data_IF_537239081979
#
_entry.id   IF_537239081979
#
_cell.length_a   1.000
_cell.length_b   1.000
_cell.length_c   1.000
_cell.angle_alpha   90.00
_cell.angle_beta   90.00
_cell.angle_gamma   90.00
#
_symmetry.space_group_name_H-M   'P 1'
#
loop_
_entity.id
_entity.type
_entity.pdbx_description
1 polymer ?
#
# COMPACT_ATOMS: atom_id res chain seq x y z
N UNK A 1 -1.43 0.46 -9.94
CA UNK A 1 -1.95 -0.04 -10.91
C UNK A 1 -2.61 1.42 -11.94
N UNK A 2 -2.64 0.78 -13.43
CA UNK A 2 -2.72 1.95 -14.11
C UNK A 2 -4.21 1.29 -14.62
N UNK A 3 -5.32 1.63 -14.50
CA UNK A 3 -6.88 1.33 -15.50
C UNK A 3 -6.91 2.62 -16.27
N UNK A 4 -7.25 2.14 -17.63
CA UNK A 4 -8.76 2.93 -18.14
C UNK A 4 -10.17 3.49 -17.70
N UNK A 5 -9.98 4.87 -18.00
CA UNK A 5 -11.18 5.59 -17.36
C UNK A 5 -12.28 4.69 -18.01
N UNK A 6 -13.14 4.21 -17.13
CA UNK A 6 -14.71 4.09 -17.39
C UNK A 6 -15.63 4.27 -16.45
N UNK A 7 -16.54 5.35 -16.24
CA UNK A 7 -17.38 5.91 -15.54
C UNK A 7 -18.65 4.41 -15.08
N UNK A 8 -18.83 4.04 -15.63
CA UNK A 8 -19.73 2.97 -15.29
C UNK A 8 -18.72 1.33 -14.97
N UNK A 9 -17.47 1.28 -15.21
CA UNK A 9 -16.52 0.27 -14.26
C UNK A 9 -16.45 0.52 -12.68
N UNK A 10 -16.34 -0.79 -11.97
CA UNK A 10 -16.49 -0.90 -10.51
C UNK A 10 -15.14 0.62 -10.34
N UNK A 11 -14.01 0.87 -10.87
CA UNK A 11 -13.02 1.37 -10.47
C UNK A 11 -13.26 3.08 -10.27
N UNK A 12 -14.26 3.27 -11.00
CA UNK A 12 -14.62 4.64 -11.34
C UNK A 12 -15.79 4.49 -10.79
N UNK A 13 -17.01 3.86 -10.68
CA UNK A 13 -17.94 4.08 -10.39
C UNK A 13 -18.12 4.21 -9.19
N UNK A 14 -18.29 5.63 -8.57
CA UNK A 14 -19.01 6.14 -6.74
C UNK A 14 -20.20 5.10 -6.45
N UNK A 15 -20.76 4.56 -7.14
CA UNK A 15 -21.99 3.59 -6.58
C UNK A 15 -21.96 2.17 -6.60
N UNK A 16 -20.32 1.91 -7.23
CA UNK A 16 -19.78 0.52 -6.73
C UNK A 16 -19.27 0.57 -5.71
N UNK A 17 -18.28 1.64 -4.48
CA UNK A 17 -17.39 1.57 -4.17
C UNK A 17 -16.20 1.75 -4.50
N UNK A 18 -16.29 2.70 -6.02
CA UNK A 18 -15.00 2.90 -6.92
C UNK A 18 -13.94 3.56 -6.00
N UNK A 19 -12.57 3.70 -6.49
CA UNK A 19 -11.63 4.18 -5.69
C UNK A 19 -10.71 3.44 -5.91
N UNK A 20 -9.30 4.13 -5.96
CA UNK A 20 -7.91 3.30 -5.73
C UNK A 20 -8.27 2.90 -3.77
N UNK A 21 -8.13 3.92 -3.21
CA UNK A 21 -8.72 3.09 -1.89
C UNK A 21 -9.08 2.55 -1.57
N UNK A 22 -10.36 1.60 -2.22
CA UNK A 22 -11.25 0.78 -2.13
C UNK A 22 -11.27 -0.53 -2.56
N UNK A 23 -10.17 0.05 -3.65
CA UNK A 23 -9.43 -1.65 -4.47
C UNK A 23 -8.33 -2.34 -4.27
N UNK A 24 -7.63 -0.64 -4.02
CA UNK A 24 -6.14 -1.59 -3.36
C UNK A 24 -5.19 -0.83 -2.52
N UNK A 25 -5.57 0.29 -1.86
CA UNK A 25 -5.47 0.41 -1.16
C UNK A 25 -5.76 -0.34 0.60
N UNK A 26 -6.87 -1.19 0.37
CA UNK A 26 -7.41 -2.27 1.70
C UNK A 26 -6.05 -3.30 1.95
N UNK A 27 -5.11 -3.37 0.82
CA UNK A 27 -3.96 -3.76 0.64
C UNK A 27 -2.68 -3.66 1.77
N UNK A 28 -2.61 -1.94 1.79
CA UNK A 28 -1.26 -1.70 2.16
C UNK A 28 -1.62 -1.26 3.57
N UNK A 29 -3.01 -1.00 3.69
CA UNK A 29 -3.68 -1.04 5.53
C UNK A 29 -3.57 -2.35 5.67
N UNK A 30 -4.28 -3.27 5.69
CA UNK A 30 -4.22 -4.56 5.77
C UNK A 30 -2.56 -5.46 6.05
N UNK A 31 -1.99 -5.16 5.43
CA UNK A 31 -0.52 -5.08 5.56
C UNK A 31 0.70 -4.69 6.84
N UNK A 32 0.42 -3.11 6.68
CA UNK A 32 0.24 -2.27 7.95
C UNK A 32 -0.44 -2.71 9.19
N UNK A 33 -1.47 -2.93 9.28
CA UNK A 33 -2.09 -3.43 10.24
C UNK A 33 -1.63 -5.29 10.89
N UNK A 34 -1.12 -6.02 9.83
CA UNK A 34 -0.71 -6.86 10.09
C UNK A 34 0.37 -7.01 10.98
N UNK A 35 1.45 -6.16 10.08
CA UNK A 35 2.97 -6.30 10.64
C UNK A 35 3.11 -5.41 12.23
N UNK A 36 2.40 -4.06 12.43
CA UNK A 36 2.11 -3.73 13.53
C UNK A 36 1.23 -4.00 14.55
N UNK A 37 0.22 -4.73 14.45
CA UNK A 37 -0.83 -5.58 15.22
C UNK A 37 -1.61 -4.58 16.13
N UNK A 38 -1.51 -3.19 16.01
CA UNK A 38 -2.06 -2.23 17.06
C UNK A 38 -3.06 -1.29 15.89
N UNK A 39 -3.73 -0.27 16.31
CA UNK A 39 -4.46 0.50 15.80
C UNK A 39 -3.28 1.64 15.73
N UNK A 40 -3.11 2.35 14.38
CA UNK A 40 -2.00 3.38 14.04
C UNK A 40 -2.80 5.13 15.35
N UNK A 41 -1.47 5.66 15.55
CA UNK A 41 -2.41 6.78 16.78
C UNK A 41 -2.90 7.85 15.66
N UNK A 42 -2.54 7.91 14.66
CA UNK A 42 -2.14 9.34 13.60
C UNK A 42 -2.45 8.14 12.49
N UNK A 43 -3.54 9.39 11.57
CA UNK A 43 -3.31 9.11 9.80
C UNK A 43 -3.05 10.53 9.21
N UNK A 44 -2.06 10.85 8.37
CA UNK A 44 -2.45 11.88 7.22
C UNK A 44 -2.58 11.16 6.07
N UNK A 45 -3.46 11.98 5.10
CA UNK A 45 -3.38 11.48 3.83
C UNK A 45 -3.50 12.59 2.85
N UNK A 46 -3.02 12.19 1.74
CA UNK A 46 -3.36 13.23 0.40
C UNK A 46 -4.38 12.37 -0.26
N UNK A 47 -5.13 12.87 -1.32
CA UNK A 47 -6.06 12.13 -2.55
C UNK A 47 -6.27 12.87 -3.43
N UNK A 48 -5.85 12.11 -4.24
CA UNK A 48 -6.31 13.24 -5.91
C UNK A 48 -8.25 12.71 -6.20
N UNK A 49 -8.92 13.51 -6.34
CA UNK A 49 -10.08 12.81 -6.90
C UNK A 49 -10.56 13.34 -8.10
N UNK A 50 -10.67 12.02 -8.54
CA UNK A 50 -11.04 12.30 -10.07
C UNK A 50 -12.34 12.92 -10.48
N UNK A 51 -12.54 12.58 -12.13
CA UNK A 51 -13.60 13.60 -12.61
C UNK A 51 -15.25 13.12 -11.94
N UNK A 52 -14.69 11.08 -11.89
CA UNK A 52 -16.12 10.39 -11.66
C UNK A 52 -16.49 10.61 -10.04
N UNK A 53 -15.92 12.12 -9.28
CA UNK A 53 -16.03 11.86 -7.68
C UNK A 53 -15.32 10.60 -6.78
N UNK A 54 -14.81 9.56 -7.15
CA UNK A 54 -13.72 8.62 -6.96
C UNK A 54 -12.34 8.71 -6.07
N UNK A 55 -11.18 8.62 -5.08
CA UNK A 55 -10.10 8.73 -5.36
C UNK A 55 -9.42 8.18 -6.45
N UNK A 56 -8.51 8.68 -6.97
CA UNK A 56 -7.75 8.09 -8.06
C UNK A 56 -6.24 7.94 -7.89
N UNK A 57 -5.79 8.53 -6.45
CA UNK A 57 -4.68 8.13 -6.10
C UNK A 57 -4.68 8.71 -4.60
N UNK A 58 -4.20 7.68 -3.47
CA UNK A 58 -3.74 8.63 -2.38
C UNK A 58 -2.51 8.14 -1.78
N UNK A 59 -1.59 9.50 -1.35
CA UNK A 59 -0.85 8.80 -0.21
C UNK A 59 -1.20 9.34 1.08
N UNK A 60 -0.56 7.99 2.40
CA UNK A 60 -0.68 7.82 3.48
C UNK A 60 0.34 8.07 4.12
N UNK A 61 0.24 8.30 5.15
CA UNK A 61 1.46 7.91 6.72
C UNK A 61 0.79 7.69 8.22
N UNK A 62 0.87 6.81 7.92
CA UNK A 62 0.19 6.02 9.75
C UNK A 62 1.71 6.22 10.75
N UNK A 63 1.26 6.74 11.87
CA UNK A 63 2.34 6.88 13.10
C UNK A 63 1.71 5.69 13.87
N UNK A 64 2.44 4.98 14.86
CA UNK A 64 2.02 4.53 16.00
C UNK A 64 3.53 4.85 17.38
N UNK A 65 2.62 4.52 18.47
CA UNK A 65 2.87 5.07 19.97
C UNK A 65 4.30 4.25 20.29
N UNK A 66 5.03 3.63 19.45
CA UNK A 66 6.60 2.68 19.42
C UNK A 66 7.28 3.46 18.61
N UNK A 67 6.96 4.82 17.72
CA UNK A 67 7.44 5.61 17.13
C UNK A 67 7.97 4.88 15.59
N UNK A 68 7.23 3.81 15.56
CA UNK A 68 6.69 3.18 13.73
C UNK A 68 6.23 3.86 12.80
N UNK A 69 6.54 4.02 11.55
CA UNK A 69 5.95 4.95 10.51
C UNK A 69 5.37 3.76 9.46
N UNK A 70 4.38 4.12 9.23
CA UNK A 70 3.98 3.28 7.80
C UNK A 70 3.44 4.55 6.20
N UNK A 71 5.00 4.35 5.52
CA UNK A 71 4.01 5.32 4.54
C UNK A 71 3.56 4.39 3.26
N UNK A 72 2.38 4.57 3.10
CA UNK A 72 1.14 3.89 1.88
C UNK A 72 1.15 4.63 1.01
N UNK A 73 0.87 4.02 -0.21
CA UNK A 73 0.62 4.40 -1.69
C UNK A 73 -0.32 3.93 -1.91
N UNK A 74 -1.45 4.12 -2.79
CA UNK A 74 -2.53 3.32 -3.64
C UNK A 74 -2.89 4.50 -4.85
N UNK A 75 -3.36 4.18 -5.89
CA UNK A 75 -4.10 4.08 -6.65
C UNK A 75 -3.79 3.51 -8.25
N UNK A 76 -4.99 3.84 -8.96
CA UNK A 76 -5.73 3.31 -10.42
C UNK A 76 -5.62 4.02 -11.30
N UNK A 77 -4.51 4.78 -11.31
CA UNK A 77 -4.47 5.90 -13.20
C UNK A 77 -2.47 5.48 -12.95
N UNK A 78 -1.81 5.01 -12.09
CA UNK A 78 -0.22 4.80 -12.12
C UNK A 78 -0.23 3.87 -11.64
N UNK A 79 0.95 3.14 -12.38
CA UNK A 79 1.71 1.83 -12.21
C UNK A 79 2.88 1.94 -11.22
N UNK A 80 2.81 1.15 -10.38
CA UNK A 80 3.42 1.41 -9.38
C UNK A 80 4.22 -0.20 -9.72
N UNK A 81 5.62 -0.38 -8.40
CA UNK A 81 6.43 -1.38 -8.11
C UNK A 81 5.46 -2.49 -7.93
N UNK A 82 4.44 -2.49 -6.87
CA UNK A 82 3.24 -3.16 -6.53
C UNK A 82 3.96 -3.95 -5.26
N UNK A 83 5.19 -3.47 -4.75
CA UNK A 83 6.22 -4.33 -3.62
C UNK A 83 5.53 -3.57 -2.61
N UNK A 84 6.30 -4.20 -1.27
CA UNK A 84 6.32 -4.03 -0.10
C UNK A 84 7.70 -3.70 0.87
N UNK A 85 7.62 -3.09 1.86
CA UNK A 85 9.21 -3.25 2.11
C UNK A 85 8.97 -3.25 3.89
N UNK A 86 9.39 -3.56 4.83
CA UNK A 86 9.50 -3.81 6.22
C UNK A 86 10.59 -3.59 6.56
N UNK A 87 10.93 -2.33 7.21
CA UNK A 87 12.24 -1.64 7.67
C UNK A 87 12.58 -1.53 9.36
N UNK A 88 13.58 -2.45 9.78
CA UNK A 88 14.02 -2.42 11.26
C UNK A 88 15.27 -2.34 11.35
N UNK A 89 15.77 -2.18 12.78
CA UNK A 89 17.06 -1.59 13.22
C UNK A 89 18.13 -2.56 12.19
N UNK A 90 17.91 -3.86 11.87
CA UNK A 90 18.97 -4.88 11.95
C UNK A 90 18.77 -4.78 10.52
N UNK A 91 17.98 -4.54 9.34
CA UNK A 91 17.87 -4.81 7.99
C UNK A 91 16.24 -4.86 7.59
N UNK A 92 15.81 -5.70 6.87
CA UNK A 92 14.93 -5.71 6.13
C UNK A 92 14.39 -6.63 5.37
N UNK A 93 12.82 -7.05 4.99
CA UNK A 93 12.14 -8.04 4.59
C UNK A 93 11.52 -7.35 2.86
N UNK A 94 11.94 -7.32 2.19
CA UNK A 94 11.23 -6.99 0.37
C UNK A 94 10.16 -8.22 0.45
N UNK A 95 8.75 -7.77 -0.13
CA UNK A 95 7.93 -8.78 -0.40
C UNK A 95 8.05 -8.30 -2.02
N UNK A 96 7.82 -9.06 -2.75
CA UNK A 96 8.19 -9.17 -4.49
C UNK A 96 6.91 -8.81 -4.43
N UNK A 97 6.76 -8.01 -6.01
CA UNK A 97 5.51 -7.67 -6.36
C UNK A 97 4.80 -8.87 -7.49
N UNK A 98 3.30 -9.03 -7.14
CA UNK A 98 2.52 -8.12 -6.65
C UNK A 98 2.43 -8.73 -4.52
N UNK A 99 2.96 -7.60 -4.03
CA UNK A 99 2.76 -7.77 -2.88
C UNK A 99 1.30 -8.49 -2.13
N UNK A 100 0.69 -8.42 -2.70
CA UNK A 100 -0.75 -8.76 -2.05
C UNK A 100 -0.77 -10.33 -2.16
N UNK A 101 -0.27 -11.15 -3.48
CA UNK A 101 -0.39 -12.20 -3.61
C UNK A 101 0.90 -12.58 -3.61
N UNK A 102 2.07 -12.54 -2.36
CA UNK A 102 3.45 -12.57 -2.87
C UNK A 102 3.75 -13.99 -2.93
N UNK A 103 4.96 -14.73 -3.73
CA UNK A 103 5.37 -16.01 -3.51
C UNK A 103 6.73 -16.18 -2.80
N UNK A 104 7.31 -15.12 -2.92
CA UNK A 104 8.82 -15.06 -2.56
C UNK A 104 8.79 -13.89 -1.63
N UNK A 105 10.01 -13.61 -0.60
CA UNK A 105 10.40 -12.23 0.01
C UNK A 105 11.65 -12.52 0.23
N UNK A 106 12.57 -11.33 0.37
CA UNK A 106 13.77 -11.29 0.27
C UNK A 106 14.26 -10.47 1.62
N UNK A 107 14.97 -11.31 2.43
CA UNK A 107 15.46 -10.88 3.68
C UNK A 107 16.73 -10.09 3.42
N UNK A 108 17.29 -9.16 4.19
CA UNK A 108 18.01 -8.60 4.26
C UNK A 108 19.06 -8.69 5.45
N UNK A 109 19.89 -8.72 5.94
CA UNK A 109 20.22 -8.62 7.45
C UNK A 109 21.78 -7.88 7.11
N UNK A 110 21.78 -6.88 7.94
CA UNK A 110 22.97 -5.73 7.66
C UNK A 110 24.55 -6.78 8.11
N UNK A 111 25.23 -6.64 6.89
CA UNK A 111 26.83 -7.06 7.18
C UNK A 111 26.46 -8.85 6.70
N UNK A 112 24.89 -9.29 6.37
CA UNK A 112 24.93 -10.55 5.58
C UNK A 112 24.42 -10.26 4.09
N UNK A 113 24.79 -11.77 3.10
CA UNK A 113 24.09 -11.79 2.07
C UNK A 113 22.42 -12.36 2.10
N UNK A 114 21.96 -10.98 1.25
CA UNK A 114 20.44 -11.70 1.27
C UNK A 114 20.05 -13.14 0.88
N UNK A 115 18.98 -13.29 1.54
CA UNK A 115 18.11 -14.25 1.09
C UNK A 115 17.13 -14.37 0.63
N UNK A 116 16.91 -14.97 -0.48
CA UNK A 116 15.36 -15.73 -1.28
C UNK A 116 14.71 -16.46 -0.55
N UNK A 117 13.27 -16.07 0.33
CA UNK A 117 12.13 -17.09 0.89
C UNK A 117 11.18 -16.99 -0.24
#
# INVERSE_FOLDING_TARGET
FRAGVNPDGRLFNPALGGGGLMDVGIYTISLASMVFGVQPDRIKALAEIGETAVDEQVAMVFSYDTGALASLWTGIRTSTPQEATILGTDGQIRIESPFWDAKTATLSVDGNDPVHI
#
